data_IF_103954669579
#
_entry.id   IF_103954669579
#
_cell.length_a   1.000
_cell.length_b   1.000
_cell.length_c   1.000
_cell.angle_alpha   90.00
_cell.angle_beta   90.00
_cell.angle_gamma   90.00
#
_symmetry.space_group_name_H-M   'P 1'
#
loop_
_entity.id
_entity.type
_entity.pdbx_description
1 polymer ?
#
# COMPACT_ATOMS: atom_id res chain seq x y z
N UNK A 1 7.33 24.94 31.39
CA UNK A 1 7.77 26.21 31.40
C UNK A 1 5.93 26.92 31.84
N UNK A 2 5.70 26.50 30.86
CA UNK A 2 3.95 27.01 31.33
C UNK A 2 3.37 26.75 32.77
N UNK A 3 3.35 25.34 33.20
CA UNK A 3 3.06 25.48 34.48
C UNK A 3 3.67 26.70 35.91
N UNK A 4 4.28 27.13 35.31
CA UNK A 4 5.17 27.76 36.66
C UNK A 4 4.95 29.05 36.69
N UNK A 5 3.96 29.44 35.59
CA UNK A 5 3.30 31.37 35.29
C UNK A 5 2.74 31.36 36.46
N UNK A 6 2.03 30.32 37.33
CA UNK A 6 0.78 30.78 37.97
C UNK A 6 1.16 31.33 39.35
N UNK A 7 2.53 30.91 39.84
CA UNK A 7 3.66 30.95 40.69
C UNK A 7 4.45 32.06 40.35
N UNK A 8 4.77 32.56 39.18
CA UNK A 8 5.62 33.79 39.12
C UNK A 8 4.58 34.69 39.37
N UNK A 9 3.52 34.72 38.78
CA UNK A 9 1.99 36.10 38.66
C UNK A 9 1.59 36.07 39.98
N UNK A 10 1.75 35.24 40.78
CA UNK A 10 1.42 34.94 42.27
C UNK A 10 2.84 35.81 43.41
N UNK A 11 3.52 35.73 42.53
CA UNK A 11 4.82 36.27 43.59
C UNK A 11 4.82 37.68 42.89
N UNK A 12 4.38 38.23 42.12
CA UNK A 12 4.36 39.51 41.63
C UNK A 12 3.36 40.83 42.01
N UNK A 13 2.12 39.68 42.34
CA UNK A 13 1.11 40.68 42.55
C UNK A 13 0.75 39.93 44.25
N UNK A 14 1.66 39.40 44.95
CA UNK A 14 1.56 39.81 46.74
C UNK A 14 2.11 40.75 47.22
N UNK A 15 2.86 42.02 46.28
CA UNK A 15 3.27 43.38 46.61
C UNK A 15 1.62 43.96 46.77
N UNK A 16 1.45 44.16 45.69
CA UNK A 16 0.73 45.06 45.06
C UNK A 16 -0.78 45.04 46.45
N UNK A 17 -1.20 46.70 46.47
CA UNK A 17 -2.26 46.76 47.45
C UNK A 17 -3.45 46.64 47.25
N UNK A 18 -3.81 44.90 46.92
CA UNK A 18 -5.33 44.51 46.64
C UNK A 18 -5.22 43.70 47.72
N UNK A 19 -6.91 43.43 48.01
CA UNK A 19 -7.49 42.44 48.90
C UNK A 19 -6.90 41.10 48.43
N UNK A 20 -6.79 40.51 49.63
CA UNK A 20 -5.87 39.11 49.37
C UNK A 20 -6.70 38.27 48.73
N UNK A 21 -8.63 38.08 49.46
CA UNK A 21 -9.35 37.31 48.94
C UNK A 21 -9.72 37.63 47.31
N UNK A 22 -9.16 38.94 46.80
CA UNK A 22 -8.89 39.12 45.32
C UNK A 22 -7.98 38.70 44.31
N UNK A 23 -6.61 38.67 45.38
CA UNK A 23 -5.41 37.69 44.59
C UNK A 23 -5.79 36.42 44.59
N UNK A 24 -6.13 35.84 45.76
CA UNK A 24 -6.38 34.50 45.70
C UNK A 24 -7.23 33.96 44.33
N UNK A 25 -8.86 34.57 44.05
CA UNK A 25 -9.77 34.18 42.92
C UNK A 25 -8.65 34.44 41.92
N UNK A 26 -7.61 35.35 41.45
CA UNK A 26 -7.40 34.98 40.25
C UNK A 26 -6.11 34.04 40.00
N UNK A 27 -5.76 33.69 40.98
CA UNK A 27 -4.45 33.14 41.45
C UNK A 27 -5.29 31.58 40.71
N UNK A 28 -6.29 31.20 41.27
CA UNK A 28 -7.01 29.87 41.18
C UNK A 28 -7.14 29.96 39.93
N UNK A 29 -8.21 31.24 39.48
CA UNK A 29 -8.71 31.28 37.74
C UNK A 29 -7.25 30.73 37.07
N UNK A 30 -6.44 31.62 37.27
CA UNK A 30 -4.97 31.48 36.41
C UNK A 30 -4.63 30.15 36.33
N UNK A 31 -4.52 29.72 37.17
CA UNK A 31 -3.99 27.91 37.83
C UNK A 31 -4.99 26.95 37.00
N UNK A 32 -6.48 26.99 37.36
CA UNK A 32 -7.25 26.48 36.48
C UNK A 32 -7.14 26.34 35.07
N UNK A 33 -7.19 27.82 34.64
CA UNK A 33 -6.85 28.21 32.70
C UNK A 33 -5.51 27.33 32.35
N UNK A 34 -4.22 27.97 33.36
CA UNK A 34 -3.12 26.94 32.92
C UNK A 34 -3.18 25.70 32.35
N UNK A 35 -3.70 24.98 33.59
CA UNK A 35 -3.97 23.47 33.60
C UNK A 35 -4.30 23.38 32.62
N UNK A 36 -6.03 23.87 31.83
CA UNK A 36 -6.48 23.68 30.89
C UNK A 36 -5.96 23.48 29.52
N UNK A 37 -4.78 24.60 29.25
CA UNK A 37 -3.93 24.81 28.34
C UNK A 37 -3.35 23.90 28.69
N UNK A 38 -2.44 23.51 29.37
CA UNK A 38 -1.01 22.20 29.98
C UNK A 38 -1.89 21.07 29.23
N UNK A 39 -2.75 20.76 29.43
CA UNK A 39 -3.72 19.83 28.82
C UNK A 39 -3.73 19.29 27.43
N UNK A 40 -4.20 20.82 26.94
CA UNK A 40 -4.88 20.36 25.41
C UNK A 40 -3.36 20.56 24.98
N UNK A 41 -2.19 20.96 25.28
CA UNK A 41 -1.17 21.05 24.62
C UNK A 41 -0.04 19.46 24.56
N UNK A 42 -0.41 19.11 26.02
CA UNK A 42 0.24 17.67 25.96
C UNK A 42 -0.22 16.99 25.38
N UNK A 43 -1.98 16.86 25.27
CA UNK A 43 -2.38 16.00 24.14
C UNK A 43 -2.73 16.70 22.73
N UNK A 44 -1.93 17.71 22.26
CA UNK A 44 -1.94 18.01 20.95
C UNK A 44 -0.22 17.22 20.73
N UNK A 45 0.27 17.48 21.26
CA UNK A 45 1.49 16.81 21.59
C UNK A 45 1.82 15.69 21.42
N UNK A 46 0.81 15.08 22.30
CA UNK A 46 0.65 13.31 21.60
C UNK A 46 0.34 12.57 20.53
N UNK A 47 -0.75 13.80 20.18
CA UNK A 47 -1.19 13.11 18.37
C UNK A 47 -0.46 13.64 17.60
N UNK A 48 0.15 14.75 17.63
CA UNK A 48 1.71 14.90 16.80
C UNK A 48 2.49 13.94 16.38
N UNK A 49 2.50 13.69 17.70
CA UNK A 49 3.69 11.87 18.06
C UNK A 49 3.21 11.04 17.38
N UNK A 50 2.24 10.25 17.47
CA UNK A 50 1.17 9.38 16.95
C UNK A 50 1.55 9.77 15.13
N UNK A 51 1.03 10.87 14.70
CA UNK A 51 0.65 11.77 13.37
C UNK A 51 2.03 11.66 12.58
N UNK A 52 3.11 11.81 13.12
CA UNK A 52 4.38 11.81 13.05
C UNK A 52 5.35 9.95 12.92
N UNK A 53 4.96 9.40 13.55
CA UNK A 53 5.18 7.72 13.68
C UNK A 53 4.19 7.32 11.89
N UNK A 54 3.03 7.78 12.08
CA UNK A 54 2.00 7.12 10.95
C UNK A 54 2.41 7.66 9.72
N UNK A 55 2.60 8.64 9.58
CA UNK A 55 3.52 9.56 8.41
C UNK A 55 4.59 8.81 8.00
N UNK A 56 5.61 8.80 9.10
CA UNK A 56 6.75 8.20 8.51
C UNK A 56 6.66 6.72 7.94
N UNK A 57 5.79 5.72 8.65
CA UNK A 57 5.64 4.50 8.30
C UNK A 57 4.77 4.54 6.62
N UNK A 58 4.14 5.44 6.30
CA UNK A 58 3.24 5.40 5.46
C UNK A 58 3.61 5.97 4.24
N UNK A 59 4.89 6.87 4.84
CA UNK A 59 5.83 7.38 3.75
C UNK A 59 6.87 5.94 3.56
N UNK A 60 7.34 5.59 4.55
CA UNK A 60 8.36 4.39 3.64
C UNK A 60 7.93 3.50 2.85
N UNK A 61 6.54 2.82 3.26
CA UNK A 61 5.60 1.92 2.59
C UNK A 61 4.90 3.07 1.30
N UNK A 62 5.07 4.01 0.65
CA UNK A 62 5.06 4.30 -0.38
C UNK A 62 5.59 5.12 -1.06
N UNK A 63 6.94 4.89 -0.56
CA UNK A 63 8.18 5.46 -1.36
C UNK A 63 8.70 3.77 -1.64
N UNK A 64 8.54 2.68 -0.83
CA UNK A 64 8.98 0.93 -1.04
C UNK A 64 8.36 0.52 -2.62
N UNK A 65 6.77 1.22 -2.86
CA UNK A 65 6.28 1.10 -4.11
C UNK A 65 6.78 1.88 -4.53
N UNK A 66 7.65 2.73 -4.77
CA UNK A 66 7.64 3.92 -5.96
C UNK A 66 7.09 4.66 -6.28
N UNK A 67 6.09 4.93 -5.04
CA UNK A 67 4.47 6.49 -4.97
C UNK A 67 5.07 7.50 -4.20
N UNK A 68 5.25 8.42 -5.46
CA UNK A 68 6.22 9.60 -4.75
C UNK A 68 5.09 10.85 -5.28
N UNK A 69 3.80 10.50 -5.99
CA UNK A 69 2.62 11.62 -6.03
C UNK A 69 1.23 10.80 -5.87
N UNK A 70 0.80 12.03 -5.85
CA UNK A 70 -0.93 11.41 -5.59
C UNK A 70 -1.67 11.07 -6.37
N UNK A 71 -1.35 11.11 -7.65
CA UNK A 71 -1.25 10.28 -9.23
C UNK A 71 -0.52 8.68 -9.39
N UNK A 72 0.28 8.95 -8.85
CA UNK A 72 0.84 7.50 -8.87
C UNK A 72 0.29 7.06 -7.53
N UNK A 73 -0.47 7.34 -6.45
CA UNK A 73 -1.14 6.49 -5.64
C UNK A 73 -2.50 6.13 -6.00
N UNK A 74 -3.01 6.82 -6.79
CA UNK A 74 -4.66 6.82 -7.45
C UNK A 74 -4.19 5.96 -8.46
N UNK A 75 -3.42 5.83 -9.03
CA UNK A 75 -2.83 4.59 -10.36
C UNK A 75 -2.70 3.63 -10.10
N UNK A 76 -1.92 3.42 -8.82
CA UNK A 76 -1.74 2.01 -8.31
C UNK A 76 -3.13 1.52 -7.30
N UNK A 77 -3.78 2.39 -6.82
CA UNK A 77 -5.23 1.89 -6.19
C UNK A 77 -5.75 1.44 -7.74
N UNK A 78 -6.11 1.95 -8.82
CA UNK A 78 -6.82 1.81 -9.83
C UNK A 78 -6.51 0.17 -10.62
N UNK A 79 -4.83 0.32 -10.57
CA UNK A 79 -4.52 -0.67 -10.79
C UNK A 79 -4.83 -2.17 -9.96
N UNK A 80 -4.69 -2.12 -8.66
CA UNK A 80 -5.16 -3.28 -7.51
C UNK A 80 -6.31 -3.47 -7.67
N UNK A 81 -7.45 -2.57 -7.57
CA UNK A 81 -8.82 -2.82 -7.97
C UNK A 81 -8.87 -3.98 -9.11
N UNK A 82 -8.60 -3.18 -10.22
CA UNK A 82 -8.45 -3.81 -12.13
C UNK A 82 -7.79 -5.13 -11.62
N UNK A 83 -6.66 -5.40 -11.18
CA UNK A 83 -6.19 -6.67 -11.33
C UNK A 83 -7.18 -7.63 -10.27
N UNK A 84 -7.36 -7.05 -9.54
CA UNK A 84 -8.48 -8.09 -8.40
C UNK A 84 -9.52 -8.53 -8.43
N UNK A 85 -10.29 -7.57 -9.40
CA UNK A 85 -11.61 -7.86 -10.48
C UNK A 85 -11.24 -8.85 -11.51
N UNK A 86 -10.18 -9.06 -12.51
CA UNK A 86 -9.66 -9.67 -13.20
C UNK A 86 -9.55 -10.95 -12.88
N UNK A 87 -8.77 -11.44 -11.69
CA UNK A 87 -8.38 -12.60 -10.95
C UNK A 87 -9.42 -12.69 -10.19
N UNK A 88 -10.10 -12.06 -9.99
CA UNK A 88 -11.81 -12.90 -9.37
C UNK A 88 -12.76 -13.15 -10.52
N UNK A 89 -12.74 -12.49 -11.78
CA UNK A 89 -13.56 -13.14 -12.92
C UNK A 89 -12.91 -14.83 -13.48
N UNK A 90 -11.80 -14.67 -13.46
CA UNK A 90 -10.81 -16.11 -13.44
C UNK A 90 -11.11 -16.84 -12.95
N UNK A 91 -11.14 -16.66 -11.49
CA UNK A 91 -11.90 -18.09 -10.15
C UNK A 91 -12.91 -18.24 -10.85
N UNK A 92 -13.98 -17.06 -10.62
CA UNK A 92 -15.11 -17.70 -11.24
C UNK A 92 -15.77 -18.44 -12.37
N UNK A 93 -14.93 -17.66 -13.76
CA UNK A 93 -15.02 -18.89 -15.16
C UNK A 93 -14.13 -20.26 -14.66
N UNK A 94 -13.01 -20.31 -13.95
CA UNK A 94 -12.36 -21.54 -13.69
C UNK A 94 -13.19 -22.54 -12.73
N UNK A 95 -14.24 -21.95 -11.73
CA UNK A 95 -15.05 -22.46 -10.70
C UNK A 95 -13.98 -22.76 -9.60
N UNK A 96 -12.76 -22.04 -9.69
CA UNK A 96 -11.63 -22.87 -8.64
C UNK A 96 -10.86 -21.64 -8.17
N UNK A 97 -10.27 -21.79 -6.77
CA UNK A 97 -9.62 -20.70 -5.92
C UNK A 97 -8.37 -20.39 -6.95
N UNK A 98 -8.05 -18.80 -6.55
CA UNK A 98 -6.82 -18.02 -7.20
C UNK A 98 -5.41 -19.04 -6.83
N UNK A 99 -5.27 -19.96 -5.57
CA UNK A 99 -3.96 -20.70 -5.28
C UNK A 99 -4.49 -22.03 -6.07
N UNK A 100 -5.22 -22.70 -6.56
CA UNK A 100 -5.23 -23.80 -7.24
C UNK A 100 -4.95 -23.49 -8.37
N UNK A 101 -5.55 -21.98 -8.97
CA UNK A 101 -5.05 -21.46 -10.51
C UNK A 101 -3.24 -21.18 -10.29
N UNK A 102 -2.49 -20.69 -9.49
CA UNK A 102 -1.05 -21.08 -9.26
C UNK A 102 -0.58 -22.18 -9.43
N UNK A 103 -0.72 -23.07 -8.54
CA UNK A 103 -0.26 -24.79 -8.65
C UNK A 103 -0.31 -25.87 -9.69
N UNK A 104 -1.84 -25.28 -10.19
CA UNK A 104 -1.74 -26.11 -11.79
C UNK A 104 -0.31 -25.12 -13.20
N UNK A 105 -0.50 -23.58 -12.94
CA UNK A 105 0.20 -22.84 -13.57
C UNK A 105 1.89 -23.51 -13.15
N UNK A 106 1.85 -23.51 -11.67
CA UNK A 106 3.65 -23.94 -11.44
C UNK A 106 3.95 -25.23 -12.13
N UNK A 107 3.31 -26.30 -11.73
CA UNK A 107 2.89 -27.63 -12.36
C UNK A 107 3.16 -27.58 -14.35
N UNK A 108 2.63 -26.76 -14.67
CA UNK A 108 2.41 -26.72 -16.23
C UNK A 108 4.08 -26.37 -16.56
N UNK A 109 4.25 -24.88 -16.09
CA UNK A 109 5.82 -24.48 -15.69
C UNK A 109 6.59 -25.86 -15.63
N UNK A 110 7.08 -26.27 -14.70
CA UNK A 110 7.43 -27.31 -14.69
C UNK A 110 7.85 -28.39 -15.53
N UNK A 111 6.69 -28.63 -15.92
CA UNK A 111 6.13 -29.79 -16.79
C UNK A 111 7.28 -29.44 -18.21
N UNK A 112 6.92 -28.01 -18.71
CA UNK A 112 7.61 -27.82 -19.75
C UNK A 112 9.09 -27.34 -19.86
N UNK A 113 9.72 -26.99 -18.46
CA UNK A 113 11.14 -27.06 -18.33
C UNK A 113 11.73 -28.26 -18.66
N UNK A 114 10.91 -29.33 -18.04
CA UNK A 114 11.33 -30.81 -18.15
C UNK A 114 11.69 -31.43 -19.53
N UNK A 115 10.17 -31.27 -20.21
CA UNK A 115 10.49 -31.09 -21.44
C UNK A 115 11.12 -30.38 -22.48
N UNK A 116 11.52 -29.25 -22.39
CA UNK A 116 12.43 -28.77 -22.99
C UNK A 116 13.81 -29.78 -22.71
N UNK A 117 14.32 -29.96 -21.38
CA UNK A 117 15.18 -30.82 -21.30
C UNK A 117 15.96 -32.08 -21.66
N UNK A 118 14.13 -32.53 -21.89
CA UNK A 118 14.18 -33.59 -22.92
C UNK A 118 14.39 -33.61 -24.22
N UNK A 119 14.22 -32.98 -24.59
CA UNK A 119 14.16 -32.09 -25.97
C UNK A 119 15.78 -32.35 -26.86
N UNK A 120 16.44 -31.41 -25.91
CA UNK A 120 18.01 -31.69 -26.43
C UNK A 120 18.76 -32.96 -26.23
N UNK A 121 18.38 -34.09 -25.49
CA UNK A 121 18.75 -34.75 -24.83
C UNK A 121 18.84 -36.32 -26.12
N UNK A 122 17.50 -35.82 -27.21
CA UNK A 122 16.91 -36.97 -28.06
C UNK A 122 17.09 -36.16 -29.70
N UNK A 123 18.08 -36.11 -29.92
CA UNK A 123 18.43 -36.03 -31.68
C UNK A 123 19.33 -36.84 -31.99
N UNK A 124 18.76 -38.53 -31.67
CA UNK A 124 19.19 -39.29 -32.46
C UNK A 124 18.79 -40.46 -32.16
N UNK A 125 18.29 -41.06 -33.80
CA UNK A 125 17.62 -42.21 -33.80
C UNK A 125 16.26 -42.53 -33.96
N UNK A 126 15.79 -42.57 -35.28
CA UNK A 126 14.50 -43.45 -36.02
C UNK A 126 13.35 -43.14 -36.21
N UNK A 127 13.10 -43.04 -37.42
CA UNK A 127 11.34 -42.83 -37.96
C UNK A 127 10.62 -44.05 -38.08
N UNK A 128 9.27 -43.91 -37.27
CA UNK A 128 8.34 -44.65 -37.69
C UNK A 128 7.10 -43.80 -37.33
N UNK A 129 6.58 -44.01 -38.66
CA UNK A 129 5.11 -43.03 -39.44
C UNK A 129 3.84 -43.92 -38.64
N UNK A 130 3.18 -42.61 -37.92
CA UNK A 130 1.53 -42.48 -37.92
C UNK A 130 0.87 -41.94 -36.80
N UNK A 131 -0.26 -41.32 -37.76
CA UNK A 131 -1.51 -40.49 -37.48
C UNK A 131 -2.03 -39.87 -35.67
N UNK A 132 -1.86 -38.77 -35.35
CA UNK A 132 -3.42 -38.29 -35.28
C UNK A 132 -3.60 -38.44 -33.44
N UNK A 133 -3.85 -37.31 -32.61
CA UNK A 133 -5.03 -35.98 -32.90
C UNK A 133 -4.85 -35.06 -31.66
N UNK A 134 -4.98 -33.87 -32.40
CA UNK A 134 -5.41 -32.84 -31.05
C UNK A 134 -3.97 -32.08 -30.97
N UNK A 135 -2.81 -31.72 -31.24
CA UNK A 135 -2.12 -30.71 -30.82
C UNK A 135 -3.31 -29.59 -30.79
N UNK A 136 -3.42 -29.00 -29.98
CA UNK A 136 -4.11 -27.70 -29.13
C UNK A 136 -3.31 -26.96 -29.46
N UNK A 137 -2.94 -25.95 -30.72
CA UNK A 137 -2.18 -24.68 -31.29
C UNK A 137 -1.98 -23.73 -30.39
N UNK A 138 -1.12 -24.15 -29.38
CA UNK A 138 -1.00 -23.01 -28.61
C UNK A 138 -0.22 -21.62 -29.01
N UNK A 139 -0.01 -21.48 -30.18
CA UNK A 139 0.64 -20.65 -30.92
C UNK A 139 -0.35 -19.67 -30.96
N UNK A 140 -1.92 -20.15 -31.12
CA UNK A 140 -3.31 -19.24 -31.70
C UNK A 140 -3.45 -18.64 -30.06
N UNK A 141 -3.53 -19.75 -29.02
CA UNK A 141 -3.83 -18.90 -28.18
C UNK A 141 -3.06 -18.18 -27.41
N UNK A 142 -1.47 -17.94 -27.45
CA UNK A 142 -0.45 -16.80 -27.23
C UNK A 142 -0.68 -16.02 -27.93
N UNK A 143 -0.67 -15.82 -29.17
CA UNK A 143 -0.96 -15.05 -30.01
C UNK A 143 -2.45 -14.02 -29.81
N UNK A 144 -3.54 -14.69 -29.42
CA UNK A 144 -4.62 -14.03 -28.85
C UNK A 144 -4.52 -13.92 -27.25
N UNK A 145 -3.91 -14.24 -26.24
CA UNK A 145 -3.36 -13.56 -25.03
C UNK A 145 -2.31 -12.39 -25.09
N UNK A 146 -1.77 -12.27 -26.04
CA UNK A 146 -0.47 -11.23 -26.58
C UNK A 146 -1.67 -10.22 -27.48
N UNK A 147 -2.60 -10.00 -28.22
CA UNK A 147 -3.38 -8.89 -28.62
C UNK A 147 -4.25 -8.48 -27.38
N UNK A 148 -4.95 -9.30 -26.73
CA UNK A 148 -5.56 -8.29 -25.85
C UNK A 148 -4.82 -7.79 -24.82
N UNK A 149 -3.72 -8.36 -24.29
CA UNK A 149 -2.53 -7.63 -23.80
C UNK A 149 -2.12 -6.17 -24.35
N UNK A 150 -1.97 -6.02 -25.73
CA UNK A 150 -1.93 -5.42 -26.50
C UNK A 150 -2.84 -4.31 -26.68
N UNK A 151 -3.99 -4.94 -26.20
CA UNK A 151 -5.35 -3.82 -26.77
C UNK A 151 -5.59 -3.43 -25.13
N UNK A 152 -5.15 -4.19 -23.94
CA UNK A 152 -5.45 -3.10 -22.69
C UNK A 152 -4.46 -2.41 -22.79
N UNK A 153 -3.36 -2.36 -22.78
CA UNK A 153 -2.05 -1.71 -22.73
C UNK A 153 -1.67 -0.57 -23.36
N UNK A 154 -2.64 -0.41 -24.71
CA UNK A 154 -2.67 0.90 -25.69
C UNK A 154 -1.19 0.72 -26.42
N UNK A 155 -0.93 1.27 -27.38
CA UNK A 155 0.04 1.09 -28.01
C UNK A 155 0.86 2.40 -27.84
N UNK A 156 1.95 3.45 -27.02
CA UNK A 156 2.44 4.69 -27.33
C UNK A 156 2.36 4.93 -28.23
N UNK A 157 1.79 6.07 -28.14
CA UNK A 157 1.69 6.72 -29.63
C UNK A 157 3.44 7.19 -29.48
N UNK A 158 4.16 6.49 -30.77
CA UNK A 158 5.46 6.62 -30.95
C UNK A 158 5.06 8.01 -32.11
N UNK A 159 5.13 9.63 -31.10
CA UNK A 159 4.86 10.71 -32.05
C UNK A 159 6.37 11.02 -32.45
N UNK A 160 5.96 11.71 -33.49
CA UNK A 160 6.96 11.84 -34.73
C UNK A 160 7.90 13.29 -33.89
#
# INVERSE_FOLDING_TARGET
MLRGIPEVISKEIAEHKISSRYKERHFETLKREIDVVCSKVEKLEANCRVRRVLHEKLFESLNDRGIDSKEDWAQYMSTIERDGEMLAELCDILGTDMLQIMDVVKDIKAKAKSAEAGRNGKATREMVQDTVESGADWTVLRARMEAMCEDIMGKPTRGN
#
